data_IF_568042651628
#
_entry.id   IF_568042651628
#
_cell.length_a   1.000
_cell.length_b   1.000
_cell.length_c   1.000
_cell.angle_alpha   90.00
_cell.angle_beta   90.00
_cell.angle_gamma   90.00
#
_symmetry.space_group_name_H-M   'P 1'
#
loop_
_entity.id
_entity.type
_entity.pdbx_description
1 polymer ?
#
# COMPACT_ATOMS: atom_id res chain seq x y z
N UNK A 1 32.24 21.83 0.86
CA UNK A 1 31.57 21.09 1.94
C UNK A 1 30.19 21.96 1.81
N UNK A 2 29.91 22.78 1.48
CA UNK A 2 28.56 23.47 1.28
C UNK A 2 27.77 23.01 -0.21
N UNK A 3 28.70 22.58 -1.16
CA UNK A 3 27.90 21.17 -2.33
C UNK A 3 27.60 20.11 -2.09
N UNK A 4 28.11 19.69 -0.93
CA UNK A 4 27.64 18.37 -0.40
C UNK A 4 26.61 18.04 0.44
N UNK A 5 26.28 19.35 0.88
CA UNK A 5 25.04 19.84 1.82
C UNK A 5 23.64 19.99 1.02
N UNK A 6 23.97 20.77 -0.24
CA UNK A 6 23.29 21.39 -1.10
C UNK A 6 22.66 19.86 -1.86
N UNK A 7 23.27 18.96 -2.05
CA UNK A 7 23.35 17.69 -2.68
C UNK A 7 22.08 16.88 -1.63
N UNK A 8 22.72 16.87 -0.44
CA UNK A 8 21.78 16.26 0.88
C UNK A 8 20.20 17.15 1.31
N UNK A 9 20.29 18.26 0.46
CA UNK A 9 18.66 19.32 0.47
C UNK A 9 18.00 18.32 -0.40
N UNK A 10 18.62 18.55 -2.29
CA UNK A 10 17.95 18.36 -3.13
C UNK A 10 17.45 17.08 -3.30
N UNK A 11 18.54 16.16 -3.36
CA UNK A 11 18.12 14.72 -3.70
C UNK A 11 16.50 14.33 -2.97
N UNK A 12 16.59 14.20 -1.31
CA UNK A 12 15.67 14.06 -0.94
C UNK A 12 14.51 14.67 -1.31
N UNK A 13 14.34 16.01 -1.57
CA UNK A 13 13.41 16.66 -1.74
C UNK A 13 12.61 16.23 -2.98
N UNK A 14 13.40 15.91 -4.47
CA UNK A 14 12.74 15.55 -5.26
C UNK A 14 12.44 14.25 -5.23
N UNK A 15 13.31 13.07 -4.23
CA UNK A 15 12.32 11.89 -3.89
C UNK A 15 11.16 12.05 -3.37
N UNK A 16 10.73 12.72 -2.13
CA UNK A 16 9.43 12.98 -1.58
C UNK A 16 8.87 13.18 -2.72
N UNK A 17 8.48 14.21 -3.14
CA UNK A 17 7.64 14.94 -4.05
C UNK A 17 7.63 13.83 -5.44
N UNK A 18 8.17 13.17 -5.75
CA UNK A 18 7.96 11.47 -6.75
C UNK A 18 7.25 10.87 -5.34
N UNK A 19 7.44 10.39 -4.79
CA UNK A 19 6.94 9.38 -4.08
C UNK A 19 5.43 9.62 -3.61
N UNK A 20 5.25 11.48 -3.49
CA UNK A 20 3.81 11.93 -3.21
C UNK A 20 2.79 11.62 -4.48
N UNK A 21 3.51 11.79 -5.64
CA UNK A 21 2.58 11.60 -6.90
C UNK A 21 2.29 10.52 -6.82
N UNK A 22 3.53 9.83 -7.15
CA UNK A 22 3.35 8.27 -7.47
C UNK A 22 1.87 7.26 -5.87
N UNK A 23 1.98 7.68 -4.79
CA UNK A 23 1.16 7.62 -4.15
C UNK A 23 -0.60 8.32 -4.80
N UNK A 24 -0.38 9.47 -4.65
CA UNK A 24 -1.86 9.87 -5.27
C UNK A 24 -2.13 9.22 -6.41
N UNK A 25 -1.02 8.61 -7.45
CA UNK A 25 -2.07 7.83 -8.53
C UNK A 25 -2.57 6.41 -8.46
N UNK A 26 -1.66 6.33 -6.93
CA UNK A 26 -2.69 4.65 -6.41
C UNK A 26 -3.77 4.39 -6.27
N UNK A 27 -4.57 5.81 -6.04
CA UNK A 27 -5.75 5.81 -5.81
C UNK A 27 -5.98 6.27 -4.39
N UNK A 28 -7.30 6.54 -3.83
CA UNK A 28 -7.90 6.22 -2.56
C UNK A 28 -8.62 5.30 -2.29
N UNK A 29 -7.54 3.96 -1.48
CA UNK A 29 -8.75 2.90 -0.53
C UNK A 29 -8.73 3.77 0.91
N UNK A 30 -10.17 3.40 1.36
CA UNK A 30 -10.15 3.44 3.05
C UNK A 30 -9.47 2.38 3.84
N UNK A 31 -8.91 3.14 4.85
CA UNK A 31 -8.02 2.46 5.85
C UNK A 31 -8.36 0.66 5.73
N UNK A 32 -10.20 0.54 6.05
CA UNK A 32 -10.57 -0.77 6.58
C UNK A 32 -10.83 -1.50 5.20
N UNK A 33 -9.82 -1.32 3.91
CA UNK A 33 -9.98 -2.13 2.89
C UNK A 33 -8.46 -2.25 2.35
N UNK A 34 -7.43 -1.36 2.78
CA UNK A 34 -6.17 -1.76 2.85
C UNK A 34 -5.90 -3.07 2.48
N UNK A 35 -5.22 -3.86 1.73
CA UNK A 35 -5.21 -5.28 1.92
C UNK A 35 -3.40 -5.45 2.72
N UNK A 36 -3.11 -6.90 2.25
CA UNK A 36 -1.62 -7.00 3.29
C UNK A 36 -0.93 -6.93 2.43
N UNK A 37 -0.91 -6.95 0.61
CA UNK A 37 0.20 -6.53 -0.30
C UNK A 37 0.03 -4.99 0.05
N UNK A 38 -1.07 -4.00 -0.51
CA UNK A 38 -0.76 -2.73 0.13
C UNK A 38 0.05 -2.08 0.93
N UNK A 39 -0.21 -2.76 2.04
CA UNK A 39 0.60 -2.83 3.86
C UNK A 39 1.85 -2.86 3.38
N UNK A 40 2.37 -3.92 3.06
CA UNK A 40 3.89 -4.05 2.67
C UNK A 40 4.48 -3.77 1.42
N UNK A 41 3.61 -3.31 0.83
CA UNK A 41 4.28 -2.52 -0.24
C UNK A 41 4.39 -1.10 -0.19
N UNK A 42 3.52 -0.44 0.60
CA UNK A 42 3.90 1.02 1.22
C UNK A 42 5.04 1.31 2.52
N UNK A 43 5.15 0.02 3.09
CA UNK A 43 6.22 0.32 3.96
C UNK A 43 7.71 -0.17 2.87
N UNK A 44 7.78 -0.94 1.96
CA UNK A 44 9.00 -1.04 1.33
C UNK A 44 9.19 0.15 0.56
N UNK A 45 8.15 0.67 -0.04
CA UNK A 45 8.49 2.00 -0.93
C UNK A 45 8.81 3.08 -0.14
N UNK A 46 8.53 3.08 1.21
CA UNK A 46 8.95 4.09 1.96
C UNK A 46 10.38 3.61 2.52
N UNK A 47 10.70 2.99 2.96
CA UNK A 47 12.06 2.31 2.73
C UNK A 47 13.09 2.82 1.78
N UNK A 48 12.77 2.40 0.81
CA UNK A 48 13.27 2.49 -0.53
C UNK A 48 13.37 3.95 -0.87
N UNK A 49 12.60 4.79 -0.26
CA UNK A 49 12.44 6.13 -1.09
C UNK A 49 13.58 6.95 0.70
N UNK A 50 13.85 6.74 1.11
CA UNK A 50 14.55 7.05 2.18
C UNK A 50 15.99 6.62 1.84
N UNK A 51 16.27 5.22 1.33
CA UNK A 51 17.58 4.73 0.99
C UNK A 51 18.18 5.35 -0.23
N UNK A 52 17.15 5.35 -1.50
CA UNK A 52 17.35 5.89 -2.20
C UNK A 52 17.83 7.40 -2.29
N UNK A 53 17.35 8.52 -1.46
CA UNK A 53 17.49 9.34 -1.16
C UNK A 53 18.74 10.13 -0.36
N UNK A 54 19.30 9.10 0.43
CA UNK A 54 20.39 9.49 0.97
C UNK A 54 21.80 8.54 0.24
N UNK A 55 21.46 7.78 -0.38
CA UNK A 55 23.09 6.88 -1.00
C UNK A 55 23.61 7.77 -2.05
N UNK A 56 24.73 8.05 -2.67
CA UNK A 56 25.29 9.18 -2.89
C UNK A 56 25.47 8.65 -4.55
N UNK A 57 25.78 6.87 -4.65
CA UNK A 57 26.11 6.40 -5.81
C UNK A 57 24.67 5.85 -6.44
N UNK A 58 23.10 6.17 -6.27
CA UNK A 58 21.96 5.87 -6.76
C UNK A 58 21.61 7.45 -7.13
N UNK A 59 21.89 7.61 -9.00
CA UNK A 59 21.43 9.22 -9.13
C UNK A 59 20.21 9.36 -9.14
N UNK A 60 19.22 10.42 -9.04
CA UNK A 60 18.00 10.57 -9.19
C UNK A 60 17.07 9.77 -10.06
N UNK A 61 17.38 9.86 -10.96
CA UNK A 61 16.59 8.64 -12.79
C UNK A 61 17.23 7.48 -12.36
N UNK A 62 17.93 6.82 -11.26
CA UNK A 62 18.13 5.41 -10.94
C UNK A 62 16.80 5.36 -9.65
N UNK A 63 16.73 6.14 -8.84
CA UNK A 63 15.72 6.38 -7.65
C UNK A 63 14.63 6.22 -7.88
N UNK A 64 14.12 6.93 -8.52
CA UNK A 64 12.75 7.03 -9.32
C UNK A 64 12.43 6.46 -9.99
N UNK A 65 13.46 5.59 -10.67
CA UNK A 65 12.67 4.39 -11.54
C UNK A 65 12.42 3.03 -10.57
N UNK A 66 12.91 2.92 -9.76
CA UNK A 66 13.02 1.74 -8.58
C UNK A 66 11.90 2.06 -8.20
N UNK A 67 11.43 3.72 -7.43
CA UNK A 67 10.27 3.62 -6.92
C UNK A 67 9.30 3.36 -7.66
N UNK A 68 9.31 3.80 -9.48
CA UNK A 68 8.13 3.53 -10.08
C UNK A 68 7.62 2.14 -10.36
N UNK A 69 8.79 1.74 -10.49
CA UNK A 69 8.92 -0.12 -10.39
C UNK A 69 7.64 -0.84 -9.30
N UNK A 70 8.20 -0.22 -8.12
CA UNK A 70 8.29 -0.89 -6.39
C UNK A 70 6.32 -0.71 -6.69
N UNK A 71 6.00 0.81 -6.88
CA UNK A 71 4.99 1.53 -7.17
C UNK A 71 3.77 1.05 -8.03
N UNK A 72 4.76 0.60 -9.36
CA UNK A 72 3.40 -0.35 -10.45
C UNK A 72 2.88 -1.66 -9.50
N UNK A 73 3.71 -2.47 -9.06
CA UNK A 73 3.45 -3.96 -8.82
C UNK A 73 2.05 -3.64 -7.62
N UNK A 74 1.93 -3.18 -6.37
CA UNK A 74 0.57 -3.07 -5.57
C UNK A 74 -0.63 -2.47 -6.85
N UNK A 75 -0.26 -1.64 -7.52
CA UNK A 75 -1.46 -1.43 -8.54
C UNK A 75 -1.98 -2.19 -9.63
N UNK A 76 -0.58 -3.17 -10.37
CA UNK A 76 -1.38 -4.66 -11.06
C UNK A 76 -2.04 -4.99 -9.87
N UNK A 77 -1.01 -5.34 -8.85
CA UNK A 77 -2.24 -6.34 -7.99
C UNK A 77 -3.83 -6.02 -7.44
N UNK A 78 -3.61 -4.46 -7.24
CA UNK A 78 -5.00 -4.10 -7.01
C UNK A 78 -5.91 -3.83 -8.27
N UNK A 79 -5.07 -3.78 -9.12
CA UNK A 79 -5.99 -4.13 -10.63
C UNK A 79 -6.67 -5.67 -10.74
N UNK A 80 -5.91 -6.68 -10.60
CA UNK A 80 -6.73 -7.70 -10.59
C UNK A 80 -7.42 -8.19 -9.82
N UNK A 81 -6.96 -8.02 -8.31
CA UNK A 81 -7.91 -8.12 -7.50
C UNK A 81 -9.47 -7.51 -7.82
N UNK A 82 -9.85 -6.33 -8.40
CA UNK A 82 -10.67 -5.63 -8.82
C UNK A 82 -11.46 -6.27 -9.97
N UNK A 83 -10.61 -6.48 -10.94
CA UNK A 83 -11.06 -7.77 -12.07
C UNK A 83 -11.29 -8.68 -11.83
N UNK A 84 -10.92 -9.69 -10.70
CA UNK A 84 -11.00 -11.21 -10.55
C UNK A 84 -11.39 -11.24 -9.52
N UNK A 85 -12.90 -11.72 -8.69
CA UNK A 85 -13.20 -12.22 -7.81
C UNK A 85 -12.31 -13.32 -6.98
N UNK A 86 -12.17 -14.85 -8.38
CA UNK A 86 -11.10 -15.85 -7.63
C UNK A 86 -9.61 -15.24 -7.16
N UNK A 87 -9.02 -13.89 -7.77
CA UNK A 87 -8.41 -13.66 -7.22
C UNK A 87 -8.07 -13.14 -5.90
N UNK A 88 -9.05 -12.08 -6.13
CA UNK A 88 -9.33 -11.06 -4.68
C UNK A 88 -9.08 -12.00 -3.53
N UNK A 89 -10.75 -13.18 -4.13
CA UNK A 89 -10.89 -14.29 -2.46
C UNK A 89 -9.33 -14.97 -2.36
N UNK A 90 -8.16 -14.87 -3.43
CA UNK A 90 -6.92 -15.40 -2.87
C UNK A 90 -6.18 -14.42 -1.79
N UNK A 91 -6.55 -13.27 -2.43
CA UNK A 91 -5.42 -12.42 -1.68
C UNK A 91 -5.52 -11.35 -0.28
N UNK A 92 -7.11 -11.42 -0.40
CA UNK A 92 -8.08 -10.66 0.30
C UNK A 92 -8.66 -11.90 1.42
N UNK A 93 -9.23 -12.75 0.96
CA UNK A 93 -9.76 -13.80 1.35
C UNK A 93 -11.49 -14.11 1.09
N UNK A 94 -11.79 -14.99 1.80
CA UNK A 94 -13.34 -15.48 1.10
C UNK A 94 -14.04 -14.34 1.81
N UNK A 95 -14.87 -13.64 1.17
CA UNK A 95 -16.40 -12.46 2.12
C UNK A 95 -17.13 -13.09 2.87
N UNK A 96 -17.09 -12.78 3.81
CA UNK A 96 -17.74 -13.97 5.10
C UNK A 96 -19.37 -12.58 5.53
N UNK A 97 -20.25 -13.31 5.36
CA UNK A 97 -21.59 -12.45 5.55
C UNK A 97 -21.87 -12.68 7.47
N UNK A 98 -21.89 -11.53 7.61
CA UNK A 98 -21.77 -10.87 9.23
C UNK A 98 -23.23 -11.35 9.61
N UNK A 99 -23.84 -10.92 8.76
CA UNK A 99 -25.39 -10.24 8.79
C UNK A 99 -26.39 -10.85 7.41
N UNK A 100 -27.29 -11.96 7.59
CA UNK A 100 -28.28 -12.40 6.39
C UNK A 100 -29.68 -12.23 6.59
N UNK A 101 -30.12 -11.33 6.24
CA UNK A 101 -32.20 -11.22 6.38
C UNK A 101 -32.03 -11.05 7.85
N UNK A 102 -31.49 -9.91 8.64
CA UNK A 102 -31.09 -9.50 9.72
C UNK A 102 -31.34 -10.94 10.72
N UNK A 103 -30.45 -11.89 10.42
CA UNK A 103 -29.71 -12.96 11.20
C UNK A 103 -28.62 -12.73 11.08
N UNK A 104 -27.63 -12.69 12.52
CA UNK A 104 -26.44 -12.40 12.59
C UNK A 104 -25.69 -13.94 12.40
N UNK A 105 -24.83 -13.88 11.76
CA UNK A 105 -23.86 -15.08 11.18
C UNK A 105 -23.07 -15.04 12.35
N UNK A 106 -23.47 -16.16 13.67
CA UNK A 106 -22.32 -15.81 14.91
C UNK A 106 -20.96 -16.90 14.55
N UNK A 107 -21.06 -18.11 13.49
CA UNK A 107 -20.27 -18.68 13.36
C UNK A 107 -19.35 -18.07 12.03
N UNK A 108 -19.93 -17.29 11.43
CA UNK A 108 -18.90 -16.34 10.64
C UNK A 108 -17.91 -15.28 11.83
N UNK A 109 -19.03 -14.33 12.35
CA UNK A 109 -18.23 -13.78 13.64
C UNK A 109 -17.03 -14.50 14.10
N UNK A 110 -17.37 -15.78 14.61
CA UNK A 110 -16.34 -16.57 15.35
C UNK A 110 -14.81 -16.32 14.02
N UNK A 111 -15.25 -17.02 12.70
CA UNK A 111 -13.98 -17.27 11.85
C UNK A 111 -13.71 -15.88 11.44
N UNK A 112 -14.14 -14.66 11.35
CA UNK A 112 -13.69 -13.14 11.37
C UNK A 112 -12.90 -12.84 12.44
N UNK A 113 -13.03 -13.42 13.94
CA UNK A 113 -12.37 -12.92 14.95
C UNK A 113 -12.94 -11.38 15.40
N UNK A 114 -14.54 -11.69 14.87
CA UNK A 114 -14.58 -10.25 15.45
C UNK A 114 -16.14 -10.64 16.18
N UNK A 115 -16.23 -10.12 17.63
CA UNK A 115 -17.02 -9.98 18.59
C UNK A 115 -18.25 -9.56 17.72
N UNK A 116 -19.31 -9.85 19.21
CA UNK A 116 -21.20 -8.80 18.92
C UNK A 116 -20.76 -7.67 19.21
N UNK A 117 -19.68 -7.23 20.14
CA UNK A 117 -19.68 -5.47 20.66
C UNK A 117 -19.19 -4.91 19.46
N UNK A 118 -17.80 -5.91 18.17
CA UNK A 118 -17.57 -4.69 17.25
C UNK A 118 -18.26 -4.92 16.24
N UNK A 119 -19.43 -5.28 16.36
CA UNK A 119 -20.40 -5.40 15.21
C UNK A 119 -21.93 -4.07 15.76
N UNK A 120 -21.74 -3.80 16.84
CA UNK A 120 -22.52 -3.33 17.44
C UNK A 120 -22.27 -1.74 17.42
N UNK A 121 -20.76 -1.58 17.07
CA UNK A 121 -20.23 -0.34 17.28
C UNK A 121 -20.12 0.63 16.03
#
# INVERSE_FOLDING_TARGET
MLIILFHYLFKPLVIFFVLLILVKITGKKSLSQITYFDYISGITIGALAGATSVDKHTGIIKGVSVLMIWVFIPMIMSYFEYRSFSFERKTVGEPLFLIKRGIVATDNLKKAKYSINDLLM
#
